data_IF_221914516030
#
_entry.id   IF_221914516030
#
_cell.length_a   1.000
_cell.length_b   1.000
_cell.length_c   1.000
_cell.angle_alpha   90.00
_cell.angle_beta   90.00
_cell.angle_gamma   90.00
#
_symmetry.space_group_name_H-M   'P 1'
#
loop_
_entity.id
_entity.type
_entity.pdbx_description
1 polymer ?
#
# COMPACT_ATOMS: atom_id res chain seq x y z
N UNK A 1 8.00 -2.77 -8.68
CA UNK A 1 6.60 -3.42 -9.48
C UNK A 1 6.03 -4.13 -8.16
N UNK A 2 4.93 -3.87 -7.63
CA UNK A 2 4.12 -5.01 -7.22
C UNK A 2 2.57 -5.35 -7.69
N UNK A 3 2.20 -6.01 -7.05
CA UNK A 3 1.10 -6.71 -7.48
C UNK A 3 0.39 -7.39 -5.68
N UNK A 4 -0.84 -6.90 -5.75
CA UNK A 4 -1.47 -6.86 -4.39
C UNK A 4 -2.98 -7.23 -4.58
N UNK A 5 -3.29 -8.35 -3.57
CA UNK A 5 -4.41 -9.08 -3.56
C UNK A 5 -5.36 -8.63 -1.98
N UNK A 6 -6.29 -7.26 -2.35
CA UNK A 6 -6.92 -7.04 -0.78
C UNK A 6 -8.13 -8.34 -0.11
N UNK A 7 -7.72 -8.65 1.04
CA UNK A 7 -8.24 -9.65 1.91
C UNK A 7 -9.03 -8.79 2.86
N UNK A 8 -10.73 -9.18 2.94
CA UNK A 8 -11.53 -8.02 3.98
C UNK A 8 -11.52 -8.33 4.74
N UNK A 9 -10.94 -8.64 5.77
CA UNK A 9 -10.63 -8.64 7.46
C UNK A 9 -10.29 -9.81 8.10
N UNK A 10 -9.19 -9.73 9.24
CA UNK A 10 -8.72 -11.00 10.50
C UNK A 10 -8.35 -12.12 9.38
N UNK A 11 -7.17 -12.59 9.38
CA UNK A 11 -6.52 -13.86 9.13
C UNK A 11 -7.49 -14.67 10.42
N UNK A 12 -8.30 -15.21 10.20
CA UNK A 12 -8.96 -16.32 11.35
C UNK A 12 -7.36 -16.81 12.55
N UNK A 13 -7.64 -16.90 13.34
CA UNK A 13 -6.70 -17.16 14.65
C UNK A 13 -6.07 -18.55 14.09
N UNK A 14 -6.57 -19.58 13.06
CA UNK A 14 -5.76 -20.52 12.03
C UNK A 14 -4.99 -19.66 11.42
N UNK A 15 -3.65 -19.20 12.27
CA UNK A 15 -1.88 -19.93 12.66
C UNK A 15 -2.14 -20.61 10.72
N UNK A 16 -1.26 -20.29 10.06
CA UNK A 16 -1.22 -20.74 8.85
C UNK A 16 0.03 -21.77 9.64
N UNK A 17 0.13 -23.27 9.48
CA UNK A 17 0.54 -24.32 9.88
C UNK A 17 1.73 -24.24 8.92
N UNK A 18 1.76 -23.46 7.61
CA UNK A 18 2.66 -23.70 6.80
C UNK A 18 3.40 -22.57 6.57
N UNK A 19 4.48 -22.94 7.22
CA UNK A 19 5.65 -21.65 6.89
C UNK A 19 6.25 -20.84 6.68
N UNK A 20 4.87 -19.80 7.69
CA UNK A 20 4.91 -18.65 7.73
C UNK A 20 6.21 -18.05 8.78
N UNK A 21 7.01 -17.32 8.00
CA UNK A 21 8.41 -16.24 9.33
C UNK A 21 7.49 -15.14 9.53
N UNK A 22 7.17 -15.01 10.69
CA UNK A 22 7.17 -13.53 11.07
C UNK A 22 8.59 -12.36 10.61
N UNK A 23 8.36 -11.46 10.03
CA UNK A 23 8.65 -10.88 9.64
C UNK A 23 9.21 -9.39 10.52
N UNK A 24 8.01 -8.76 10.49
CA UNK A 24 8.28 -7.20 11.20
C UNK A 24 6.67 -6.94 11.98
N UNK A 25 7.30 -5.96 12.14
CA UNK A 25 5.88 -4.68 12.75
C UNK A 25 6.57 -3.86 12.44
N UNK A 26 5.91 -2.92 11.67
CA UNK A 26 6.30 -1.74 11.36
C UNK A 26 4.80 -0.33 11.76
N UNK A 27 5.69 1.02 11.83
CA UNK A 27 4.69 1.92 12.01
C UNK A 27 4.98 2.69 10.74
N UNK A 28 3.77 3.24 9.91
CA UNK A 28 3.89 4.17 9.10
C UNK A 28 3.41 5.07 8.85
N UNK A 29 3.92 6.26 8.45
CA UNK A 29 2.80 7.79 8.79
C UNK A 29 3.04 8.16 7.15
N UNK A 30 1.18 7.81 6.38
CA UNK A 30 1.56 8.11 5.10
C UNK A 30 0.88 9.61 4.98
N UNK A 31 0.89 10.51 4.31
CA UNK A 31 0.65 11.45 3.70
C UNK A 31 0.46 11.73 2.15
N UNK A 32 -0.89 11.55 2.10
CA UNK A 32 -1.40 11.77 0.51
C UNK A 32 -1.59 12.84 -0.24
N UNK A 33 -1.06 13.07 -1.51
CA UNK A 33 -0.98 14.72 -1.83
C UNK A 33 -1.98 13.96 -3.72
N UNK A 34 -2.55 15.26 -4.02
CA UNK A 34 -3.98 14.91 -5.00
C UNK A 34 -3.68 16.83 -5.51
N UNK A 35 -4.31 17.14 -7.08
CA UNK A 35 -4.57 18.06 -7.41
C UNK A 35 -6.23 17.83 -7.85
N UNK A 36 -7.05 18.00 -6.69
CA UNK A 36 -8.33 17.72 -7.29
C UNK A 36 -8.90 16.22 -7.47
N UNK A 37 -8.50 15.22 -7.50
CA UNK A 37 -8.69 14.59 -7.39
C UNK A 37 -7.98 13.74 -9.42
N UNK A 38 -7.34 14.75 -9.75
CA UNK A 38 -6.73 14.26 -11.22
C UNK A 38 -5.84 13.40 -11.31
N UNK A 39 -4.60 13.11 -10.18
CA UNK A 39 -4.09 12.02 -9.86
C UNK A 39 -5.01 10.85 -9.43
N UNK A 40 -5.76 10.98 -8.62
CA UNK A 40 -5.96 9.32 -8.06
C UNK A 40 -6.90 8.95 -9.53
N UNK A 41 -7.61 10.22 -10.41
CA UNK A 41 -8.47 9.27 -11.32
C UNK A 41 -7.95 9.33 -12.40
N UNK A 42 -6.26 9.17 -12.43
CA UNK A 42 -5.19 8.83 -13.41
C UNK A 42 -5.21 7.24 -13.18
N UNK A 43 -5.31 6.95 -11.98
CA UNK A 43 -4.61 5.96 -11.14
C UNK A 43 -3.15 6.16 -11.01
N UNK A 44 -2.85 7.22 -10.09
CA UNK A 44 -1.87 7.67 -9.86
C UNK A 44 -1.47 8.63 -8.13
N UNK A 45 -1.52 7.60 -7.76
CA UNK A 45 -1.75 8.10 -5.61
C UNK A 45 0.19 8.69 -5.64
N UNK A 46 0.64 9.96 -5.28
CA UNK A 46 1.66 10.22 -5.02
C UNK A 46 1.68 10.51 -3.17
N UNK A 47 2.41 10.11 -2.40
CA UNK A 47 2.77 10.14 -0.84
C UNK A 47 4.01 10.59 -0.53
N UNK A 48 4.07 10.56 1.21
CA UNK A 48 5.15 11.08 1.66
C UNK A 48 4.82 9.80 2.48
N UNK A 49 5.60 8.84 2.44
CA UNK A 49 5.83 7.37 3.53
C UNK A 49 6.92 7.79 4.65
N UNK A 50 6.89 8.25 5.79
CA UNK A 50 7.65 8.18 6.62
C UNK A 50 8.77 9.29 6.45
N UNK A 51 8.58 10.98 5.39
CA UNK A 51 9.63 11.47 5.07
C UNK A 51 9.89 11.61 3.59
N UNK A 52 10.03 10.37 3.42
CA UNK A 52 9.96 9.83 1.65
C UNK A 52 8.86 10.10 0.66
N UNK A 53 9.60 10.35 -0.09
CA UNK A 53 8.32 10.38 -1.50
C UNK A 53 8.39 9.45 -2.41
N UNK A 54 7.21 8.57 -2.50
CA UNK A 54 6.81 7.84 -3.12
C UNK A 54 5.43 8.18 -4.31
N UNK A 55 5.57 7.74 -5.47
CA UNK A 55 4.22 7.82 -6.07
C UNK A 55 3.94 6.47 -6.67
N UNK A 56 2.71 5.93 -6.68
CA UNK A 56 2.25 4.66 -7.00
C UNK A 56 1.45 4.52 -8.12
N UNK A 57 1.99 4.08 -9.62
CA UNK A 57 0.25 3.94 -11.06
C UNK A 57 0.27 2.48 -11.12
N UNK A 58 -1.05 2.78 -11.12
CA UNK A 58 -1.88 1.89 -11.26
C UNK A 58 -1.15 1.35 -13.01
N UNK A 59 -0.87 0.21 -12.87
CA UNK A 59 -0.67 -0.25 -14.49
C UNK A 59 -1.96 -1.39 -15.05
N UNK A 60 -2.41 -1.69 -13.89
CA UNK A 60 -3.68 -2.56 -14.24
C UNK A 60 -4.49 -3.28 -13.20
N UNK A 61 -5.03 -4.58 -13.36
CA UNK A 61 -6.06 -4.91 -12.39
C UNK A 61 -7.23 -4.93 -12.16
N UNK A 62 -7.77 -4.93 -10.97
CA UNK A 62 -8.85 -3.91 -10.85
C UNK A 62 -9.23 -4.03 -9.26
N UNK A 63 -9.92 -4.21 -8.59
CA UNK A 63 -9.91 -3.71 -6.75
C UNK A 63 -9.65 -4.64 -5.99
N UNK A 64 -9.94 -6.00 -6.26
CA UNK A 64 -8.78 -6.87 -5.67
C UNK A 64 -7.87 -7.26 -5.96
N UNK A 65 -7.05 -7.57 -7.15
CA UNK A 65 -5.97 -7.61 -7.71
C UNK A 65 -5.30 -6.27 -8.26
N UNK A 66 -4.59 -5.72 -8.10
CA UNK A 66 -4.02 -4.25 -8.07
C UNK A 66 -2.41 -4.73 -8.68
N UNK A 67 -2.20 -4.11 -10.22
CA UNK A 67 -0.88 -4.22 -10.10
C UNK A 67 -0.55 -2.50 -10.37
N UNK A 68 0.71 -2.68 -9.82
CA UNK A 68 1.63 -1.22 -9.85
C UNK A 68 2.71 -0.69 -10.14
N UNK A 69 3.03 0.11 -10.87
CA UNK A 69 5.07 0.59 -10.74
C UNK A 69 5.05 1.74 -9.77
N UNK A 70 6.42 1.41 -9.15
CA UNK A 70 6.29 2.19 -7.90
C UNK A 70 8.03 3.38 -8.13
N UNK A 71 7.59 5.10 -7.91
CA UNK A 71 8.38 5.36 -8.40
C UNK A 71 9.08 6.09 -7.04
N UNK A 72 10.73 6.16 -6.52
CA UNK A 72 11.11 7.07 -5.61
C UNK A 72 12.20 8.09 -5.80
N UNK A 73 12.52 8.47 -7.07
CA UNK A 73 13.26 9.47 -7.55
C UNK A 73 12.44 11.03 -7.42
N UNK A 74 12.81 12.18 -7.14
CA UNK A 74 12.21 13.64 -6.89
C UNK A 74 11.64 13.49 -8.00
N UNK A 75 12.70 13.36 -9.45
CA UNK A 75 12.88 13.87 -10.92
C UNK A 75 11.91 13.11 -11.64
N UNK A 76 11.61 11.55 -11.05
CA UNK A 76 10.65 11.20 -11.72
C UNK A 76 9.22 11.26 -11.51
N UNK A 77 9.16 11.45 -10.08
CA UNK A 77 7.63 11.64 -9.57
C UNK A 77 7.46 13.38 -9.83
N UNK A 78 8.21 14.22 -10.22
CA UNK A 78 7.74 15.72 -10.58
C UNK A 78 7.16 15.63 -11.91
N UNK A 79 8.38 14.94 -13.04
CA UNK A 79 8.10 14.81 -14.30
C UNK A 79 6.19 13.78 -14.46
N UNK A 80 6.31 13.48 -13.38
CA UNK A 80 4.66 12.23 -13.69
C UNK A 80 3.31 12.80 -13.49
N UNK A 81 3.84 14.31 -12.26
CA UNK A 81 3.02 14.76 -11.82
C UNK A 81 2.45 15.59 -13.09
N UNK A 82 3.77 16.57 -13.07
CA UNK A 82 3.81 17.55 -14.42
C UNK A 82 2.83 16.79 -15.41
N UNK A 83 3.20 15.90 -16.03
CA UNK A 83 2.53 15.33 -17.24
C UNK A 83 1.09 14.78 -16.78
N UNK A 84 0.74 14.72 -15.89
CA UNK A 84 -1.03 14.78 -15.58
C UNK A 84 -1.56 15.99 -15.32
N UNK A 85 -0.82 16.64 -14.39
CA UNK A 85 -1.79 17.94 -13.76
C UNK A 85 -0.88 19.49 -14.76
N UNK A 86 -0.32 19.06 -15.16
CA UNK A 86 0.61 20.76 -15.97
C UNK A 86 1.27 21.55 -15.47
N UNK A 87 1.72 21.12 -13.86
CA UNK A 87 2.14 21.62 -13.22
C UNK A 87 3.87 21.37 -12.72
N UNK A 88 4.63 22.38 -13.20
CA UNK A 88 6.03 22.26 -13.07
C UNK A 88 6.37 22.58 -11.38
N UNK A 89 6.41 21.86 -10.49
CA UNK A 89 6.58 22.17 -9.32
C UNK A 89 7.91 21.30 -8.70
N UNK A 90 8.78 21.28 -7.80
CA UNK A 90 9.22 20.45 -7.40
C UNK A 90 9.07 19.91 -6.23
N UNK A 91 9.53 19.15 -4.86
CA UNK A 91 9.22 18.16 -3.94
C UNK A 91 9.38 19.17 -2.94
N UNK A 92 10.07 20.62 -2.65
CA UNK A 92 9.79 21.94 -1.90
C UNK A 92 8.53 22.99 -1.95
N UNK A 93 7.88 22.14 -2.77
CA UNK A 93 6.44 22.83 -3.05
C UNK A 93 5.29 21.80 -2.94
N UNK A 94 5.99 20.91 -2.69
CA UNK A 94 4.60 19.56 -2.40
C UNK A 94 4.33 18.56 -4.30
N UNK A 95 5.04 19.59 -4.86
CA UNK A 95 5.11 19.07 -6.80
C UNK A 95 3.86 19.98 -6.71
N UNK A 96 3.06 21.18 -6.34
CA UNK A 96 1.91 21.76 -6.69
C UNK A 96 1.08 20.93 -6.11
N UNK A 97 0.83 19.96 -5.28
CA UNK A 97 -0.19 19.23 -4.62
C UNK A 97 -0.73 19.98 -3.46
N UNK A 98 -1.83 19.34 -2.90
CA UNK A 98 -2.61 19.52 -2.18
C UNK A 98 -3.01 18.00 -1.09
N UNK A 99 -2.49 18.58 0.12
CA UNK A 99 -3.08 17.14 0.84
C UNK A 99 -4.24 16.51 0.86
N UNK A 100 -4.20 15.40 0.63
CA UNK A 100 -5.67 14.95 0.73
C UNK A 100 -6.03 13.61 1.35
N UNK A 101 -5.24 13.37 2.43
CA UNK A 101 -4.95 12.20 3.32
C UNK A 101 -3.87 12.32 4.42
N UNK A 102 -3.80 12.14 5.65
CA UNK A 102 -2.59 11.64 6.40
C UNK A 102 -3.26 10.64 7.81
N UNK A 103 -2.40 9.78 7.57
CA UNK A 103 -2.67 8.66 8.47
C UNK A 103 -1.54 7.95 9.18
N UNK A 104 -1.94 6.86 9.71
CA UNK A 104 -0.96 6.08 10.54
C UNK A 104 -1.36 4.66 10.57
N UNK A 105 -0.37 3.68 9.50
CA UNK A 105 -0.51 2.56 9.79
C UNK A 105 0.33 1.90 10.22
N UNK A 106 0.17 0.97 11.13
CA UNK A 106 0.59 0.02 12.15
C UNK A 106 0.37 -1.27 11.24
N UNK A 107 1.52 -1.91 10.43
CA UNK A 107 1.99 -3.32 9.65
C UNK A 107 2.63 -4.03 10.64
N UNK A 108 2.05 -5.08 9.90
CA UNK A 108 2.34 -6.37 10.62
C UNK A 108 3.01 -7.37 9.28
N UNK A 109 3.65 -8.14 8.87
CA UNK A 109 3.55 -8.33 7.89
C UNK A 109 4.82 -10.14 7.95
N UNK A 110 4.24 -11.16 7.31
CA UNK A 110 4.93 -12.30 7.32
C UNK A 110 5.28 -12.73 5.44
N UNK A 111 6.38 -13.42 5.67
CA UNK A 111 6.47 -13.78 4.57
C UNK A 111 6.10 -15.65 4.35
N UNK A 112 5.49 -16.14 3.21
CA UNK A 112 4.79 -17.03 2.83
C UNK A 112 5.92 -17.51 1.07
N UNK A 113 6.11 -18.80 1.12
CA UNK A 113 7.02 -19.39 -0.10
C UNK A 113 7.80 -18.50 -0.16
N UNK A 114 8.44 -18.12 1.20
CA UNK A 114 10.06 -17.25 0.83
C UNK A 114 9.74 -15.53 0.06
N UNK A 115 8.68 -15.69 -0.96
CA UNK A 115 8.22 -14.29 -1.46
C UNK A 115 6.99 -13.47 -1.15
N UNK A 116 5.79 -14.45 -0.97
CA UNK A 116 4.91 -13.66 -0.77
C UNK A 116 4.56 -12.39 0.75
N UNK A 117 4.54 -11.17 0.32
CA UNK A 117 4.95 -10.68 1.82
C UNK A 117 2.48 -10.77 1.99
N UNK A 118 2.26 -11.11 3.28
CA UNK A 118 0.89 -11.02 3.68
C UNK A 118 1.07 -10.30 4.56
N UNK A 119 0.59 -9.16 4.38
CA UNK A 119 0.68 -7.88 5.40
C UNK A 119 -0.60 -7.40 5.86
N UNK A 120 -1.05 -7.12 7.38
CA UNK A 120 -2.16 -6.86 8.22
C UNK A 120 -1.93 -5.53 8.19
N UNK A 121 -2.79 -4.30 7.77
CA UNK A 121 -2.21 -2.95 8.18
C UNK A 121 -3.69 -2.77 9.15
N UNK A 122 -3.45 -1.52 9.95
CA UNK A 122 -4.29 -1.20 11.33
C UNK A 122 -3.77 -0.03 11.07
N UNK A 123 -5.17 1.30 10.66
CA UNK A 123 -4.62 2.38 10.29
C UNK A 123 -5.26 2.87 12.00
N UNK A 124 -4.60 3.99 11.97
CA UNK A 124 -4.97 5.08 13.40
C UNK A 124 -6.77 4.96 13.71
N UNK A 125 -7.05 5.39 12.36
CA UNK A 125 -8.03 5.91 12.24
C UNK A 125 -9.72 4.55 12.45
N UNK A 126 -8.94 3.43 12.59
CA UNK A 126 -9.77 2.16 13.37
C UNK A 126 -9.89 1.02 12.45
N UNK A 127 -9.95 1.47 10.61
CA UNK A 127 -9.64 0.64 9.40
C UNK A 127 -8.49 -0.62 9.77
N UNK A 128 -8.97 -1.44 9.71
CA UNK A 128 -8.06 -2.62 8.98
C UNK A 128 -8.60 -3.22 7.87
N UNK A 129 -6.98 -3.67 7.15
CA UNK A 129 -6.67 -4.58 5.82
C UNK A 129 -5.99 -5.42 5.47
N UNK A 130 -6.12 -6.54 5.25
CA UNK A 130 -5.29 -7.80 4.58
C UNK A 130 -4.60 -7.31 3.35
N UNK A 131 -3.45 -7.44 2.91
CA UNK A 131 -3.20 -7.70 1.44
C UNK A 131 -1.91 -9.02 0.95
N UNK A 132 -1.78 -9.75 0.51
CA UNK A 132 -0.99 -10.50 -0.40
C UNK A 132 -0.53 -9.67 -1.41
N UNK A 133 0.87 -9.36 -1.06
CA UNK A 133 1.60 -8.30 -1.83
C UNK A 133 2.92 -9.22 -2.54
N UNK A 134 3.28 -9.40 -3.78
CA UNK A 134 4.64 -9.80 -4.43
C UNK A 134 4.88 -8.61 -5.24
N UNK A 135 6.15 -8.11 -4.64
CA UNK A 135 6.94 -7.19 -5.44
C UNK A 135 8.02 -7.64 -5.58
N UNK A 136 9.08 -6.56 -6.81
CA UNK A 136 10.36 -7.12 -7.51
C UNK A 136 10.42 -5.69 -8.00
N UNK A 137 11.73 -5.72 -7.47
CA UNK A 137 12.62 -4.28 -7.92
C UNK A 137 13.47 -5.28 -9.25
N UNK A 138 12.86 -4.52 -10.84
CA UNK A 138 13.77 -4.70 -11.82
C UNK A 138 14.76 -3.61 -12.04
N UNK A 139 15.88 -4.16 -12.72
CA UNK A 139 17.23 -3.66 -12.79
C UNK A 139 17.79 -3.95 -14.27
N UNK A 140 17.47 -3.22 -15.51
CA UNK A 140 18.10 -3.65 -16.56
C UNK A 140 19.35 -3.53 -16.44
N UNK A 141 19.74 -4.90 -17.75
CA UNK A 141 20.53 -5.36 -17.99
C UNK A 141 21.95 -4.25 -18.63
N UNK A 142 23.36 -4.25 -18.21
CA UNK A 142 23.89 -3.24 -17.89
C UNK A 142 23.28 -1.65 -17.49
N UNK A 143 22.67 -1.23 -16.35
CA UNK A 143 21.87 -0.34 -16.18
C UNK A 143 21.26 1.13 -17.01
N UNK A 144 20.76 0.03 -17.98
CA UNK A 144 19.94 0.87 -19.39
C UNK A 144 18.15 0.62 -18.27
N UNK A 145 17.25 1.46 -18.21
CA UNK A 145 15.73 0.87 -17.56
C UNK A 145 15.20 0.12 -18.62
N UNK A 146 14.69 -0.57 -18.24
CA UNK A 146 13.57 -1.68 -18.63
C UNK A 146 12.51 -1.14 -19.66
N UNK A 147 12.37 -2.10 -20.90
CA UNK A 147 11.12 -1.27 -21.86
C UNK A 147 9.74 -1.77 -21.03
N UNK A 148 8.76 -1.11 -21.60
CA UNK A 148 7.61 -1.23 -21.05
C UNK A 148 7.27 -3.06 -21.27
N UNK A 149 8.09 -3.03 -22.38
CA UNK A 149 7.15 -4.11 -23.01
C UNK A 149 7.58 -5.62 -21.51
N UNK A 150 8.73 -5.56 -21.37
CA UNK A 150 9.76 -6.28 -20.75
C UNK A 150 8.83 -5.77 -19.34
N UNK A 151 8.87 -4.83 -18.76
CA UNK A 151 7.74 -4.23 -17.81
C UNK A 151 6.72 -5.34 -17.34
N UNK A 152 5.96 -5.07 -18.57
CA UNK A 152 5.02 -5.68 -18.86
C UNK A 152 4.72 -7.35 -18.29
N UNK A 153 5.42 -7.70 -19.62
CA UNK A 153 5.78 -9.13 -19.46
C UNK A 153 6.16 -9.95 -17.95
N UNK A 154 6.90 -8.98 -17.10
CA UNK A 154 6.89 -9.30 -15.21
C UNK A 154 5.73 -9.31 -14.84
N UNK A 155 5.09 -8.33 -15.43
CA UNK A 155 3.46 -8.26 -14.33
C UNK A 155 3.19 -9.58 -14.80
N UNK A 156 2.39 -9.59 -15.88
CA UNK A 156 1.61 -10.66 -16.52
C UNK A 156 1.88 -11.84 -15.64
N UNK A 157 3.43 -12.23 -15.30
CA UNK A 157 3.91 -13.49 -14.73
C UNK A 157 3.82 -13.52 -13.08
N UNK A 158 4.19 -12.37 -12.61
CA UNK A 158 3.78 -12.00 -11.21
C UNK A 158 2.35 -12.16 -10.93
N UNK A 159 1.20 -11.34 -11.51
CA UNK A 159 -0.18 -12.01 -11.72
C UNK A 159 -0.61 -13.00 -11.70
N UNK A 160 0.09 -14.20 -12.61
CA UNK A 160 -0.49 -15.07 -12.48
C UNK A 160 0.08 -15.77 -10.94
N UNK A 161 1.40 -15.94 -10.95
CA UNK A 161 1.69 -16.43 -9.49
C UNK A 161 1.10 -15.85 -8.36
N UNK A 162 0.72 -14.66 -8.12
CA UNK A 162 -0.33 -14.73 -6.99
C UNK A 162 -1.62 -14.79 -6.65
N UNK A 163 -1.87 -15.53 -8.33
CA UNK A 163 -3.63 -15.69 -9.01
C UNK A 163 -3.28 -17.47 -8.15
N UNK A 164 -1.92 -18.27 -8.68
CA UNK A 164 -2.13 -19.33 -8.45
C UNK A 164 -1.58 -19.34 -6.87
N UNK A 165 -0.82 -18.60 -5.68
CA UNK A 165 -0.97 -18.60 -4.62
C UNK A 165 -2.39 -18.59 -3.54
N UNK A 166 -2.89 -17.32 -4.17
CA UNK A 166 -4.45 -17.50 -3.51
C UNK A 166 -5.55 -18.36 -3.51
N UNK A 167 -5.17 -19.46 -5.24
CA UNK A 167 -6.29 -20.30 -5.09
C UNK A 167 -5.58 -21.89 -4.16
N UNK A 168 -4.36 -21.91 -4.46
CA UNK A 168 -3.81 -22.77 -3.11
C UNK A 168 -4.47 -22.85 -1.53
N UNK A 169 -4.14 -21.29 -1.45
CA UNK A 169 -4.31 -20.49 0.09
C UNK A 169 -5.96 -19.96 0.49
N UNK A 170 -6.58 -20.72 -0.91
CA UNK A 170 -7.96 -19.41 -0.45
C UNK A 170 -8.56 -19.87 0.68
N UNK A 171 -8.19 -21.30 1.56
CA UNK A 171 -8.70 -21.97 2.79
C UNK A 171 -8.38 -20.42 3.65
N UNK A 172 -7.24 -20.09 3.91
CA UNK A 172 -7.21 -18.80 4.55
C UNK A 172 -7.05 -17.61 4.83
N UNK A 173 -7.84 -17.45 3.70
CA UNK A 173 -8.39 -16.03 3.50
C UNK A 173 -10.03 -15.58 3.60
N UNK A 174 -10.55 -14.87 4.20
CA UNK A 174 -11.81 -14.65 4.68
C UNK A 174 -12.45 -14.14 3.59
N UNK A 175 -13.77 -14.64 2.98
CA UNK A 175 -14.54 -14.16 2.06
C UNK A 175 -15.22 -12.81 2.48
N UNK A 176 -15.23 -11.38 1.46
CA UNK A 176 -16.05 -10.28 1.70
C UNK A 176 -15.20 -9.39 1.15
N UNK A 177 -16.25 -7.95 1.14
CA UNK A 177 -15.70 -6.66 0.00
C UNK A 177 -14.44 -6.05 0.00
N UNK A 178 -13.15 -6.43 0.32
CA UNK A 178 -12.08 -5.59 0.39
C UNK A 178 -12.59 -4.27 0.67
N UNK A 179 -11.91 -3.12 1.33
CA UNK A 179 -11.94 -1.50 1.31
C UNK A 179 -10.81 -1.25 1.01
N UNK A 180 -10.10 -0.14 0.65
CA UNK A 180 -8.90 0.22 0.53
C UNK A 180 -8.86 1.13 1.63
N UNK A 181 -7.13 1.48 1.91
CA UNK A 181 -7.13 2.52 2.89
C UNK A 181 -7.55 3.88 2.89
N UNK A 182 -7.55 4.28 1.34
CA UNK A 182 -7.80 5.85 1.30
C UNK A 182 -9.21 6.10 1.18
N UNK A 183 -10.00 5.08 0.32
CA UNK A 183 -11.28 4.86 0.47
C UNK A 183 -12.25 5.09 1.40
N UNK A 184 -11.69 3.58 2.66
CA UNK A 184 -12.22 3.83 4.29
C UNK A 184 -11.83 5.34 4.76
N UNK A 185 -11.01 6.16 4.21
CA UNK A 185 -10.61 7.42 5.05
C UNK A 185 -11.51 8.91 4.58
N UNK A 186 -11.37 8.39 3.14
CA UNK A 186 -12.59 9.80 2.62
C UNK A 186 -13.94 9.69 2.58
N UNK A 187 -14.38 8.09 2.68
CA UNK A 187 -15.71 8.00 3.73
C UNK A 187 -16.34 8.79 5.12
N UNK A 188 -14.67 7.97 6.05
CA UNK A 188 -14.80 8.66 7.07
C UNK A 188 -15.34 9.91 7.35
N UNK A 189 -13.78 10.77 6.59
CA UNK A 189 -13.96 12.27 6.39
C UNK A 189 -14.98 12.90 6.30
N UNK A 190 -15.92 12.44 5.04
CA UNK A 190 -17.35 12.45 4.43
C UNK A 190 -18.32 12.72 5.51
N UNK A 191 -18.33 11.68 6.48
CA UNK A 191 -19.41 11.05 7.46
C UNK A 191 -19.31 12.12 8.54
N UNK A 192 -18.24 12.61 9.15
CA UNK A 192 -17.88 13.80 9.88
C UNK A 192 -17.51 12.98 11.34
N UNK A 193 -17.39 11.56 11.28
CA UNK A 193 -17.02 10.99 12.49
C UNK A 193 -15.63 11.29 13.08
N UNK A 194 -15.45 11.65 14.40
CA UNK A 194 -14.32 11.92 14.98
C UNK A 194 -13.40 10.97 14.87
N UNK A 195 -12.21 11.51 14.37
CA UNK A 195 -10.93 10.88 15.21
C UNK A 195 -10.88 10.67 16.31
N UNK A 196 -10.74 9.04 16.85
CA UNK A 196 -10.91 9.16 18.35
C UNK A 196 -8.69 9.11 18.40
N UNK A 197 -8.18 9.76 19.12
CA UNK A 197 -7.03 9.66 19.12
C UNK A 197 -6.62 8.00 20.04
N UNK A 198 -5.60 7.50 19.47
CA UNK A 198 -4.76 6.49 19.32
C UNK A 198 -4.19 6.90 21.02
N UNK A 199 -4.86 5.68 22.08
CA UNK A 199 -4.34 5.50 23.11
C UNK A 199 -3.59 4.30 23.21
N UNK A 200 -2.21 4.48 23.74
CA UNK A 200 -1.02 3.67 23.55
C UNK A 200 -1.55 2.78 24.76
N UNK A 201 -2.38 1.59 25.03
CA UNK A 201 -2.89 0.87 25.87
C UNK A 201 -1.50 0.18 26.56
N UNK A 202 -0.07 -0.07 25.98
CA UNK A 202 1.00 -0.49 26.59
C UNK A 202 1.68 0.30 27.76
N UNK A 203 1.44 1.25 28.18
CA UNK A 203 1.01 2.96 29.26
C UNK A 203 0.69 2.40 30.29
N UNK A 204 -0.09 1.26 30.50
CA UNK A 204 -1.62 0.76 31.98
C UNK A 204 -0.66 0.01 32.53
N UNK A 205 0.48 -0.67 32.35
CA UNK A 205 1.26 -1.29 33.39
C UNK A 205 2.34 -1.15 33.84
N UNK A 206 2.06 -0.18 34.56
CA UNK A 206 3.56 0.50 35.50
C UNK A 206 2.80 1.47 36.71
N UNK A 207 2.38 0.78 37.48
CA UNK A 207 1.95 0.98 39.07
C UNK A 207 2.68 0.10 39.62
N UNK A 208 3.50 0.51 40.53
CA UNK A 208 3.00 -0.60 41.74
C UNK A 208 2.14 -0.75 42.98
N UNK A 209 1.45 -1.41 43.16
CA UNK A 209 0.30 -1.26 44.04
C UNK A 209 1.41 -0.98 46.01
N UNK A 210 1.14 -0.31 46.44
CA UNK A 210 1.41 0.37 47.81
C UNK A 210 1.80 -1.08 48.80
#
# INVERSE_FOLDING_TARGET
>A
MAIRQNIPKALAPCILEVERKFRSLATIRDTYYDKAGLLSSAGVWVRRRNGAWETKIRKGGNFTNSQFEELHKVGDIAACVERITGVQAGEREDFGLATMADFITTRETWIADNEFHIVRDKMDFGHEVGEVELQQTLEGKGGEALSEVEKRAEMQRMDKRITEFMTRYSWAFADGLPMGKLTAYTILRRWGIPQVPWRDDRLLQAQPLP
#
